data_IF_780420889340
#
_entry.id   IF_780420889340
#
_cell.length_a   1.000
_cell.length_b   1.000
_cell.length_c   1.000
_cell.angle_alpha   90.00
_cell.angle_beta   90.00
_cell.angle_gamma   90.00
#
_symmetry.space_group_name_H-M   'P 1'
#
loop_
_entity.id
_entity.type
_entity.pdbx_description
1 polymer ?
#
# COMPACT_ATOMS: atom_id res chain seq x y z
N UNK A 1 -11.07 -6.19 -28.83
CA UNK A 1 -10.17 -5.42 -28.26
C UNK A 1 -8.82 -5.64 -28.36
N UNK A 2 -8.65 -4.27 -28.83
CA UNK A 2 -7.20 -4.27 -30.05
C UNK A 2 -6.04 -4.34 -28.96
N UNK A 3 -4.90 -4.76 -28.94
CA UNK A 3 -3.95 -4.47 -27.94
C UNK A 3 -3.67 -3.32 -27.65
N UNK A 4 -3.61 -1.92 -28.16
CA UNK A 4 -3.79 -0.74 -28.21
C UNK A 4 -4.68 -0.38 -27.40
N UNK A 5 -5.96 -0.76 -26.84
CA UNK A 5 -6.52 -0.63 -26.19
C UNK A 5 -6.72 -1.07 -24.90
N UNK A 6 -6.02 -2.12 -24.84
CA UNK A 6 -5.69 -2.76 -23.18
C UNK A 6 -4.38 -1.88 -23.18
N UNK A 7 -3.69 -1.23 -23.59
CA UNK A 7 -2.66 -0.12 -23.51
C UNK A 7 -2.80 1.07 -22.87
N UNK A 8 -4.18 1.62 -23.65
CA UNK A 8 -4.75 3.13 -23.08
C UNK A 8 -5.57 2.40 -21.72
N UNK A 9 -6.29 1.07 -21.33
CA UNK A 9 -6.32 1.05 -19.96
C UNK A 9 -5.68 1.54 -18.86
N UNK A 10 -4.28 0.55 -19.49
CA UNK A 10 -3.43 0.55 -17.92
C UNK A 10 -2.57 1.63 -17.96
N UNK A 11 -2.62 3.21 -18.91
CA UNK A 11 -2.12 4.03 -18.81
C UNK A 11 -3.55 4.77 -18.36
N UNK A 12 -4.49 4.83 -18.68
CA UNK A 12 -5.76 5.63 -17.52
C UNK A 12 -5.65 4.76 -16.25
N UNK A 13 -5.80 3.72 -15.79
CA UNK A 13 -5.66 3.25 -14.53
C UNK A 13 -4.02 4.35 -14.03
N UNK A 14 -3.38 4.39 -14.37
CA UNK A 14 -2.01 4.86 -13.49
C UNK A 14 -2.51 6.40 -13.46
N UNK A 15 -2.81 7.39 -14.82
CA UNK A 15 -3.69 8.42 -14.33
C UNK A 15 -4.48 8.81 -13.89
N UNK A 16 -5.51 7.64 -13.30
CA UNK A 16 -6.51 8.22 -12.26
C UNK A 16 -6.08 7.69 -11.09
N UNK A 17 -5.04 6.83 -10.76
CA UNK A 17 -4.70 6.39 -9.58
C UNK A 17 -3.57 7.87 -8.95
N UNK A 18 -3.00 8.18 -10.32
CA UNK A 18 -2.52 9.37 -9.42
C UNK A 18 -2.98 10.62 -9.23
N UNK A 19 -3.90 11.17 -10.39
CA UNK A 19 -5.11 12.38 -9.68
C UNK A 19 -5.56 11.70 -7.94
N UNK A 20 -6.46 10.56 -8.23
CA UNK A 20 -6.78 10.14 -6.97
C UNK A 20 -5.89 10.38 -5.49
N UNK A 21 -4.59 10.04 -5.94
CA UNK A 21 -3.46 10.26 -4.62
C UNK A 21 -3.36 12.02 -4.38
N UNK A 22 -3.38 12.35 -5.78
CA UNK A 22 -2.86 13.68 -4.80
C UNK A 22 -4.20 14.69 -4.83
N UNK A 23 -5.41 14.69 -4.99
CA UNK A 23 -6.78 15.27 -4.66
C UNK A 23 -6.90 14.55 -2.89
N UNK A 24 -6.68 13.16 -2.93
CA UNK A 24 -6.60 12.67 -1.65
C UNK A 24 -5.65 13.64 -0.43
N UNK A 25 -4.44 14.11 -0.69
CA UNK A 25 -3.51 14.72 -0.11
C UNK A 25 -3.75 16.27 0.04
N UNK A 26 -4.78 16.62 -0.81
CA UNK A 26 -5.38 18.04 -1.02
C UNK A 26 -6.21 18.23 0.26
N UNK A 27 -7.17 17.41 0.05
CA UNK A 27 -8.28 17.20 0.77
C UNK A 27 -7.91 16.81 2.36
N UNK A 28 -7.49 15.82 2.46
CA UNK A 28 -7.15 14.87 3.89
C UNK A 28 -6.22 15.76 4.25
N UNK A 29 -5.31 16.76 4.27
CA UNK A 29 -3.82 17.18 4.20
C UNK A 29 -2.45 16.53 4.10
N UNK A 30 -2.49 15.68 4.29
CA UNK A 30 -1.36 14.41 4.01
C UNK A 30 -1.30 12.98 3.17
N UNK A 31 -0.52 12.39 2.38
CA UNK A 31 -0.59 11.59 1.13
C UNK A 31 -1.11 10.15 2.10
N UNK A 32 -2.13 9.77 1.12
CA UNK A 32 -2.63 8.41 1.69
C UNK A 32 -1.51 7.70 1.88
N UNK A 33 -0.50 7.18 1.93
CA UNK A 33 0.49 6.26 2.66
C UNK A 33 0.85 6.27 4.08
N UNK A 34 0.38 7.76 4.13
CA UNK A 34 0.93 8.01 5.46
C UNK A 34 -0.19 7.90 6.68
N UNK A 35 -1.49 8.31 5.73
CA UNK A 35 -2.44 8.40 6.17
C UNK A 35 -3.31 6.71 7.31
N UNK A 36 -2.63 6.05 5.77
CA UNK A 36 -3.20 4.58 6.28
C UNK A 36 -2.09 3.85 7.18
N UNK A 37 -1.04 4.45 7.61
CA UNK A 37 -0.08 3.58 8.15
C UNK A 37 -0.63 3.89 9.41
N UNK A 38 -1.21 5.79 10.26
CA UNK A 38 -1.67 6.26 10.80
C UNK A 38 -2.91 5.53 10.96
N UNK A 39 -3.63 5.56 10.32
CA UNK A 39 -5.08 4.41 10.51
C UNK A 39 -5.04 3.14 11.19
N UNK A 40 -3.64 2.69 10.39
CA UNK A 40 -3.33 1.16 11.08
C UNK A 40 -3.07 0.92 12.56
N UNK A 41 -2.36 1.74 13.15
CA UNK A 41 -2.00 2.02 13.88
C UNK A 41 -3.32 2.77 14.87
N UNK A 42 -3.74 3.54 14.82
CA UNK A 42 -4.98 3.92 15.34
C UNK A 42 -6.10 2.89 15.84
N UNK A 43 -6.45 1.79 14.76
CA UNK A 43 -7.24 0.84 15.06
C UNK A 43 -6.68 -0.46 15.51
N UNK A 44 -5.54 -0.25 16.01
CA UNK A 44 -4.71 -1.34 16.74
C UNK A 44 -4.70 -0.85 18.02
N UNK A 45 -5.09 0.38 18.87
CA UNK A 45 -4.73 0.92 20.24
C UNK A 45 -3.59 2.03 20.19
N UNK A 46 -3.18 2.77 19.14
CA UNK A 46 -2.07 3.13 19.24
C UNK A 46 -0.78 2.67 18.93
N UNK A 47 0.11 1.41 18.71
CA UNK A 47 0.89 0.64 19.14
C UNK A 47 0.85 -0.28 17.64
N UNK A 48 1.84 -0.81 17.41
CA UNK A 48 2.00 -1.83 15.88
C UNK A 48 3.17 -2.19 15.79
N UNK A 49 4.06 -3.46 15.36
CA UNK A 49 5.22 -4.06 14.83
C UNK A 49 4.94 -3.65 13.54
N UNK A 50 6.26 -3.01 13.16
CA UNK A 50 6.93 -3.08 11.58
C UNK A 50 5.96 -3.87 11.03
N UNK A 51 6.86 -4.90 11.13
CA UNK A 51 5.95 -6.10 10.32
C UNK A 51 4.81 -6.47 10.39
N UNK A 52 4.42 -6.33 11.36
CA UNK A 52 2.10 -6.34 11.12
C UNK A 52 1.93 -5.31 10.31
N UNK A 53 2.59 -3.93 10.44
CA UNK A 53 2.47 -2.96 9.18
C UNK A 53 2.66 -3.37 7.69
N UNK A 54 3.67 -3.73 7.80
CA UNK A 54 4.12 -4.48 6.22
C UNK A 54 3.10 -4.96 5.83
N UNK A 55 2.74 -6.33 6.51
CA UNK A 55 1.56 -7.55 6.31
C UNK A 55 0.35 -7.41 6.19
N UNK A 56 -0.49 -6.27 6.98
CA UNK A 56 -1.76 -5.37 7.02
C UNK A 56 -1.51 -4.83 5.90
N UNK A 57 -0.89 -3.68 5.68
CA UNK A 57 -0.86 -2.69 4.42
C UNK A 57 -0.36 -2.92 3.40
N UNK A 58 -0.15 -4.64 2.98
CA UNK A 58 0.71 -5.21 1.80
C UNK A 58 1.57 -4.26 1.05
N UNK A 59 2.39 -3.12 2.03
CA UNK A 59 3.68 -2.62 0.98
C UNK A 59 4.75 -3.20 1.52
N UNK A 60 5.91 -3.04 0.66
CA UNK A 60 7.04 -3.30 0.64
C UNK A 60 7.61 -2.46 1.77
N UNK A 61 8.34 -3.38 2.74
CA UNK A 61 9.22 -2.58 3.82
C UNK A 61 9.79 -1.46 3.36
N UNK A 62 11.02 -1.47 2.56
CA UNK A 62 11.53 -0.31 2.04
C UNK A 62 10.50 0.99 2.20
N UNK A 63 9.51 0.73 1.26
CA UNK A 63 8.24 1.70 1.57
C UNK A 63 7.96 2.12 2.64
N UNK A 64 7.55 1.11 3.25
CA UNK A 64 7.13 1.41 4.98
C UNK A 64 8.56 2.26 5.51
N UNK A 65 9.21 2.14 5.84
CA UNK A 65 10.51 2.51 6.24
C UNK A 65 10.47 4.03 6.02
N UNK A 66 10.18 4.37 5.16
CA UNK A 66 10.61 5.39 3.98
C UNK A 66 9.48 6.62 5.03
N UNK A 67 7.92 6.07 4.95
CA UNK A 67 6.72 6.72 5.23
C UNK A 67 7.15 7.03 6.66
N UNK A 68 7.73 5.43 7.81
CA UNK A 68 7.96 5.94 8.95
C UNK A 68 8.78 7.12 9.04
N UNK A 69 10.08 7.21 8.46
CA UNK A 69 11.31 7.89 8.77
C UNK A 69 10.39 9.96 8.29
N UNK A 70 9.17 9.79 7.74
CA UNK A 70 8.86 10.77 7.58
C UNK A 70 7.68 11.44 8.67
N UNK A 71 6.98 10.42 8.89
CA UNK A 71 6.13 10.09 10.38
C UNK A 71 6.64 10.60 11.59
N UNK A 72 7.84 9.96 11.42
CA UNK A 72 8.61 10.45 13.22
C UNK A 72 9.06 11.77 13.01
N UNK A 73 10.02 12.21 11.67
CA UNK A 73 10.19 13.32 11.60
C UNK A 73 9.22 14.65 11.51
N UNK A 74 7.68 14.17 11.84
CA UNK A 74 6.60 15.34 11.80
C UNK A 74 6.34 15.09 13.02
N UNK A 75 6.87 14.41 14.04
CA UNK A 75 6.64 13.92 15.55
C UNK A 75 5.29 13.37 15.79
N UNK A 76 4.66 12.74 14.71
CA UNK A 76 3.34 12.03 15.10
C UNK A 76 3.38 10.47 15.01
N UNK A 77 4.51 9.87 15.15
CA UNK A 77 5.28 8.35 15.45
C UNK A 77 6.50 8.24 16.49
N UNK A 78 6.89 7.72 17.25
CA UNK A 78 7.74 6.97 17.97
C UNK A 78 7.82 5.81 17.57
N UNK A 79 9.35 5.13 17.02
CA UNK A 79 9.73 4.04 16.67
C UNK A 79 10.88 3.97 18.38
N UNK A 80 11.11 2.32 18.54
CA UNK A 80 11.34 1.42 19.47
C UNK A 80 12.08 0.11 19.27
N UNK A 81 13.00 -0.41 19.61
CA UNK A 81 13.11 -1.92 19.55
C UNK A 81 12.47 -2.60 20.64
N UNK A 82 11.78 -3.52 20.60
CA UNK A 82 11.02 -4.40 21.35
C UNK A 82 12.20 -4.54 22.71
N UNK A 83 11.75 -4.32 24.05
CA UNK A 83 12.38 -4.72 24.87
C UNK A 83 12.63 -6.07 25.43
N UNK A 84 12.05 -7.13 24.90
CA UNK A 84 12.55 -9.05 24.87
C UNK A 84 13.06 -9.69 23.20
N UNK A 85 12.46 -8.61 22.29
CA UNK A 85 13.36 -9.11 20.90
C UNK A 85 13.71 -7.78 20.18
N UNK A 86 15.52 -7.76 20.57
CA UNK A 86 15.91 -6.59 19.49
C UNK A 86 15.73 -6.15 18.18
N UNK A 87 15.73 -7.54 18.03
CA UNK A 87 15.35 -7.67 16.31
C UNK A 87 13.51 -7.23 15.87
N UNK A 88 13.00 -6.85 16.82
CA UNK A 88 11.25 -6.31 16.70
C UNK A 88 11.32 -4.86 16.69
N UNK A 89 10.97 -3.92 15.92
CA UNK A 89 11.32 -2.47 15.82
C UNK A 89 9.17 -2.21 16.38
N UNK A 90 8.66 -1.84 17.02
CA UNK A 90 7.82 -1.25 17.35
C UNK A 90 7.21 0.10 16.69
N UNK A 91 6.00 0.85 16.53
CA UNK A 91 5.80 1.77 16.00
C UNK A 91 4.37 2.54 16.54
N UNK A 92 4.75 3.41 17.30
CA UNK A 92 3.74 3.62 18.20
C UNK A 92 3.37 5.37 17.90
N UNK A 93 1.74 5.72 17.70
CA UNK A 93 1.53 7.25 17.23
C UNK A 93 1.47 7.91 19.08
N UNK A 94 2.53 9.47 18.33
CA UNK A 94 2.27 10.16 19.58
C UNK A 94 0.87 10.68 19.59
N UNK A 95 0.43 11.55 20.91
CA UNK A 95 -0.78 12.56 20.93
C UNK A 95 -0.87 13.20 19.89
N UNK A 96 0.38 13.87 19.62
CA UNK A 96 0.13 14.31 17.75
C UNK A 96 -0.51 14.14 16.83
N UNK A 97 0.22 12.50 17.05
CA UNK A 97 -0.37 11.36 15.42
C UNK A 97 -1.69 11.49 15.90
N UNK A 98 -1.86 11.06 17.04
CA UNK A 98 -3.19 10.30 17.68
C UNK A 98 -4.44 11.80 17.04
N UNK A 99 -4.09 12.69 17.33
CA UNK A 99 -4.86 13.90 16.98
C UNK A 99 -5.04 14.21 15.78
N UNK A 100 -3.78 14.13 14.82
CA UNK A 100 -3.77 14.30 13.49
C UNK A 100 -4.32 13.31 12.42
N UNK A 101 -4.56 11.89 13.15
CA UNK A 101 -5.46 11.10 12.62
C UNK A 101 -6.95 11.14 12.96
N UNK A 102 -7.17 11.74 13.68
CA UNK A 102 -8.78 11.94 14.20
C UNK A 102 -9.30 13.08 13.22
N UNK A 103 -8.37 14.16 12.93
CA UNK A 103 -8.81 15.20 12.78
C UNK A 103 -8.74 14.91 11.23
N UNK A 104 -7.67 14.27 10.59
CA UNK A 104 -8.26 13.31 8.79
C UNK A 104 -9.39 12.67 8.67
N UNK A 105 -9.63 11.91 9.59
CA UNK A 105 -10.67 10.86 9.75
C UNK A 105 -12.31 11.59 8.58
N UNK A 106 -12.60 12.51 9.14
CA UNK A 106 -13.92 13.05 8.29
C UNK A 106 -13.71 13.57 7.66
N UNK A 107 -12.78 14.63 7.20
CA UNK A 107 -12.42 15.00 5.67
C UNK A 107 -12.01 14.08 4.59
N UNK A 108 -11.45 12.50 5.24
CA UNK A 108 -11.54 11.30 4.32
C UNK A 108 -12.61 10.73 4.07
N UNK A 109 -13.18 10.80 4.78
CA UNK A 109 -14.75 10.11 4.51
C UNK A 109 -15.83 11.00 3.94
N UNK A 110 -15.55 12.35 3.94
CA UNK A 110 -16.30 13.22 2.85
C UNK A 110 -15.86 13.53 1.41
N UNK A 111 -13.98 13.74 1.75
CA UNK A 111 -13.56 13.12 0.22
C UNK A 111 -14.41 11.67 -0.49
N UNK A 112 -14.23 10.75 0.17
CA UNK A 112 -14.70 9.24 -0.41
C UNK A 112 -15.83 9.57 -0.90
N UNK A 113 -16.60 9.79 0.17
CA UNK A 113 -18.23 10.41 -0.19
C UNK A 113 -18.77 11.52 -1.65
N UNK A 114 -17.84 12.61 -1.93
CA UNK A 114 -18.09 13.30 -2.79
C UNK A 114 -17.11 12.75 -4.24
N UNK A 115 -16.24 11.96 -4.04
CA UNK A 115 -15.64 11.46 -4.88
C UNK A 115 -16.72 10.48 -6.09
N UNK A 116 -17.34 9.66 -5.25
CA UNK A 116 -18.07 8.27 -5.56
C UNK A 116 -19.71 8.79 -5.68
N UNK A 117 -20.05 9.69 -5.19
CA UNK A 117 -21.66 10.43 -4.42
C UNK A 117 -22.61 10.37 -6.37
N UNK A 118 -21.86 10.97 -7.38
CA UNK A 118 -21.88 11.29 -8.60
C UNK A 118 -21.98 9.90 -9.51
N UNK A 119 -21.21 8.61 -9.03
CA UNK A 119 -20.95 7.55 -9.65
C UNK A 119 -22.64 6.52 -10.02
N UNK A 120 -22.47 6.08 -11.04
CA UNK A 120 -23.85 4.93 -11.08
C UNK A 120 -23.30 3.52 -10.14
N UNK A 121 -24.16 3.18 -9.37
CA UNK A 121 -23.89 1.73 -8.29
C UNK A 121 -23.65 0.63 -8.89
N UNK A 122 -24.05 0.45 -10.58
CA UNK A 122 -23.68 -0.43 -11.97
C UNK A 122 -22.38 -0.25 -12.30
N UNK A 123 -22.27 0.87 -12.36
CA UNK A 123 -20.51 1.54 -12.77
C UNK A 123 -19.75 1.00 -11.67
N UNK A 124 -19.49 1.22 -10.80
CA UNK A 124 -18.66 1.49 -9.56
C UNK A 124 -19.05 -0.49 -9.40
N UNK A 125 -20.00 -0.99 -9.44
CA UNK A 125 -19.75 -2.65 -8.93
C UNK A 125 -18.82 -3.23 -10.66
N UNK A 126 -19.15 -2.58 -11.26
CA UNK A 126 -18.76 -3.27 -12.87
C UNK A 126 -17.26 -3.01 -12.69
N UNK A 127 -16.66 -1.65 -12.49
CA UNK A 127 -15.55 -1.30 -12.37
C UNK A 127 -14.20 -1.91 -10.95
N UNK A 128 -14.76 -2.31 -9.59
CA UNK A 128 -15.21 -3.17 -8.59
C UNK A 128 -14.74 -5.01 -9.20
N UNK A 129 -15.65 -5.23 -10.15
CA UNK A 129 -15.19 -6.60 -10.71
C UNK A 129 -14.33 -6.59 -11.45
N UNK A 130 -13.88 -5.80 -12.56
CA UNK A 130 -13.28 -5.75 -13.47
C UNK A 130 -11.67 -5.53 -12.50
N UNK A 131 -11.61 -4.60 -11.40
CA UNK A 131 -10.03 -4.65 -10.79
C UNK A 131 -9.92 -5.82 -9.90
N UNK A 132 -10.65 -5.88 -9.70
CA UNK A 132 -10.74 -8.12 -8.67
C UNK A 132 -10.15 -8.60 -9.83
N UNK A 133 -10.61 -9.36 -11.25
CA UNK A 133 -10.26 -9.91 -11.77
C UNK A 133 -8.55 -9.57 -12.27
N UNK A 134 -8.63 -7.80 -12.74
CA UNK A 134 -7.25 -7.85 -13.21
C UNK A 134 -6.16 -8.04 -12.07
N UNK A 135 -6.54 -7.67 -10.79
CA UNK A 135 -5.43 -8.30 -9.57
C UNK A 135 -5.18 -9.52 -9.72
N UNK A 136 -6.49 -10.52 -9.90
CA UNK A 136 -6.03 -12.36 -9.88
C UNK A 136 -4.92 -12.36 -11.45
N UNK A 137 -5.18 -11.85 -12.36
CA UNK A 137 -4.48 -11.83 -12.93
C UNK A 137 -3.14 -11.69 -13.41
N UNK A 138 -2.60 -10.42 -12.32
CA UNK A 138 -1.22 -9.77 -12.39
C UNK A 138 -0.55 -10.98 -11.59
N UNK A 139 -1.61 -11.37 -10.15
CA UNK A 139 -1.06 -12.49 -9.20
C UNK A 139 -0.33 -13.95 -9.93
N UNK A 140 -1.82 -14.09 -11.08
CA UNK A 140 -0.99 -15.43 -11.82
C UNK A 140 -0.02 -15.62 -13.01
N UNK A 141 0.35 -13.93 -13.11
CA UNK A 141 1.58 -14.25 -14.48
C UNK A 141 2.67 -13.59 -14.00
N UNK A 142 2.72 -12.96 -12.67
CA UNK A 142 3.57 -12.91 -12.04
C UNK A 142 4.22 -14.29 -11.41
N UNK A 143 3.45 -15.19 -10.80
CA UNK A 143 3.86 -16.34 -10.56
C UNK A 143 4.06 -17.68 -11.23
N UNK A 144 3.56 -17.31 -12.56
CA UNK A 144 3.53 -18.20 -13.64
C UNK A 144 5.39 -17.58 -14.40
N UNK A 145 5.59 -16.49 -14.12
CA UNK A 145 7.17 -16.35 -14.83
C UNK A 145 7.82 -16.64 -14.00
N UNK A 146 7.99 -16.37 -12.25
CA UNK A 146 8.67 -16.84 -11.54
C UNK A 146 9.28 -18.20 -11.29
N UNK A 147 7.84 -19.22 -11.76
CA UNK A 147 7.85 -20.65 -11.86
C UNK A 147 8.96 -20.89 -13.47
N UNK A 148 8.95 -20.23 -14.30
CA UNK A 148 9.58 -20.22 -15.32
C UNK A 148 10.63 -20.01 -15.31
N UNK A 149 11.63 -19.20 -14.71
CA UNK A 149 12.43 -18.79 -13.72
C UNK A 149 13.49 -19.98 -13.25
N UNK A 150 12.91 -20.76 -12.31
CA UNK A 150 13.55 -21.76 -11.53
C UNK A 150 13.93 -23.01 -12.36
N UNK A 151 13.64 -23.62 -13.13
CA UNK A 151 14.38 -24.93 -13.49
C UNK A 151 16.03 -24.39 -14.51
N UNK A 152 16.43 -23.13 -14.89
CA UNK A 152 17.99 -22.88 -15.52
C UNK A 152 18.72 -22.76 -14.53
N UNK A 153 18.61 -22.10 -13.43
CA UNK A 153 19.47 -21.95 -12.39
C UNK A 153 20.46 -22.96 -11.90
N UNK A 154 20.02 -23.97 -11.38
CA UNK A 154 19.75 -25.16 -10.91
C UNK A 154 20.71 -26.66 -11.86
N UNK A 155 20.32 -26.00 -12.72
CA UNK A 155 21.72 -27.06 -13.61
C UNK A 155 23.00 -26.18 -13.95
N UNK A 156 23.40 -24.50 -14.08
CA UNK A 156 24.30 -24.03 -14.31
C UNK A 156 24.87 -24.40 -13.06
N UNK A 157 24.97 -24.10 -11.74
CA UNK A 157 25.85 -24.65 -10.84
C UNK A 157 26.17 -26.00 -10.68
N UNK A 158 24.98 -27.35 -11.06
CA UNK A 158 25.72 -28.65 -10.73
C UNK A 158 26.96 -28.79 -12.02
N UNK A 159 26.73 -28.57 -13.13
CA UNK A 159 28.08 -28.50 -14.42
C UNK A 159 29.04 -27.48 -13.53
N UNK A 160 29.51 -26.49 -12.46
CA UNK A 160 30.35 -25.96 -12.15
C UNK A 160 30.90 -26.23 -11.03
N UNK A 161 30.37 -27.47 -10.37
CA UNK A 161 30.71 -28.22 -9.06
C UNK A 161 31.92 -29.87 -9.56
N UNK A 162 31.30 -29.43 -11.50
CA UNK A 162 31.98 -30.75 -11.51
C UNK A 162 33.52 -30.71 -12.46
N UNK A 163 34.04 -29.52 -12.45
CA UNK A 163 35.42 -28.57 -13.34
C UNK A 163 36.22 -28.19 -12.11
#
# INVERSE_FOLDING_TARGET
MEEQDRVAVMQQFGRTYRAFMSAFEAQVGHPLPRWRIMLALHQQGGESSQKRLVEQLRVDPGALTRQLKALEGLGWIARSMDSRDNRVTNVRLTEAGLSATEASLPRRNAFLHDTMAALPDDALSALSGALKMLEARIGEVVSAANVAQTPVELAAEASRAER
#
